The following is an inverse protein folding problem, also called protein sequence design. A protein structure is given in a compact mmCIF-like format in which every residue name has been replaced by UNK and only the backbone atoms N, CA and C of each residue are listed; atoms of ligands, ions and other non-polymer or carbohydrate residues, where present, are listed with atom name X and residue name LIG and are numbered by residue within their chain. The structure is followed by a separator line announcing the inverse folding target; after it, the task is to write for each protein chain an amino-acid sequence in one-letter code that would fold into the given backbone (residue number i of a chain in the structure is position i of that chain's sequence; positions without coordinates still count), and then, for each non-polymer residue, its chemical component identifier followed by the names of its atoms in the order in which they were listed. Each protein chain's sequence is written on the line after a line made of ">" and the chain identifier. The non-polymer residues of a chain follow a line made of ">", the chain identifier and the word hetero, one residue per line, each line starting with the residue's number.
data_IF_368354792113
#
_entry.id   IF_368354792113
#
_cell.length_a   1.000
_cell.length_b   1.000
_cell.length_c   1.000
_cell.angle_alpha   90.00
_cell.angle_beta   90.00
_cell.angle_gamma   90.00
#
_symmetry.space_group_name_H-M   'P 1'
#
loop_
_entity.id
_entity.type
_entity.pdbx_description
1 polymer ?
#
# COMPACT_ATOMS: atom_id res chain seq x y z
N UNK A 1 6.90 19.29 -19.97
CA UNK A 1 6.64 19.32 -19.28
C UNK A 1 4.59 19.35 -18.85
N UNK A 2 3.75 20.48 -19.63
CA UNK A 2 2.47 20.37 -19.95
C UNK A 2 2.06 19.29 -20.89
N UNK A 3 2.41 19.00 -21.55
CA UNK A 3 2.04 17.99 -22.46
C UNK A 3 2.57 16.31 -21.83
N UNK A 4 3.64 16.26 -20.87
CA UNK A 4 3.79 14.86 -19.98
C UNK A 4 2.92 14.82 -19.19
N UNK A 5 2.60 16.20 -18.41
CA UNK A 5 1.46 15.69 -17.40
C UNK A 5 -0.07 15.33 -17.77
N UNK A 6 0.02 15.98 -19.14
CA UNK A 6 -1.52 15.67 -19.74
C UNK A 6 -1.12 14.10 -20.30
N UNK A 7 -0.10 13.42 -20.67
CA UNK A 7 -0.37 12.33 -21.09
C UNK A 7 0.22 11.48 -20.09
N UNK A 8 0.37 11.93 -19.04
CA UNK A 8 0.30 10.55 -17.52
C UNK A 8 -0.74 10.74 -17.02
N UNK A 9 -1.45 12.25 -16.97
CA UNK A 9 -2.76 12.39 -16.11
C UNK A 9 -4.02 11.37 -17.12
N UNK A 10 -4.00 11.80 -18.50
CA UNK A 10 -4.91 10.99 -19.59
C UNK A 10 -4.62 9.73 -19.43
N UNK A 11 -3.50 9.11 -19.67
CA UNK A 11 -3.34 7.68 -19.61
C UNK A 11 -3.63 7.08 -18.51
N UNK A 12 -3.30 7.96 -16.59
CA UNK A 12 -3.71 7.68 -16.02
C UNK A 12 -5.09 7.09 -15.50
N UNK A 13 -6.03 8.47 -15.70
CA UNK A 13 -7.45 8.05 -15.83
C UNK A 13 -7.81 7.07 -16.54
N UNK A 14 -7.54 6.80 -18.36
CA UNK A 14 -7.84 6.50 -18.96
C UNK A 14 -7.74 4.78 -18.68
N UNK A 15 -6.38 4.41 -18.03
CA UNK A 15 -6.07 3.18 -17.78
C UNK A 15 -6.97 2.76 -16.38
N UNK A 16 -7.25 4.07 -15.41
CA UNK A 16 -7.95 3.26 -13.92
C UNK A 16 -9.65 3.05 -14.70
N UNK A 17 -10.23 4.04 -15.86
CA UNK A 17 -11.14 3.60 -16.24
C UNK A 17 -11.50 2.17 -17.04
N UNK A 18 -10.49 1.95 -17.51
CA UNK A 18 -10.65 0.74 -18.40
C UNK A 18 -10.48 -0.58 -16.85
N UNK A 19 -9.50 -0.01 -16.41
CA UNK A 19 -10.08 -1.04 -15.13
C UNK A 19 -10.93 -1.31 -14.09
N UNK A 20 -11.56 0.09 -13.70
CA UNK A 20 -13.26 0.33 -13.16
C UNK A 20 -13.75 -0.61 -13.48
N UNK A 21 -14.15 -0.03 -15.11
CA UNK A 21 -15.94 -0.44 -15.84
C UNK A 21 -15.41 -1.99 -17.00
N UNK A 22 -13.92 -2.22 -17.01
CA UNK A 22 -13.53 -3.95 -17.77
C UNK A 22 -13.55 -4.58 -17.67
N UNK A 23 -11.91 -4.27 -16.72
CA UNK A 23 -11.66 -5.45 -15.96
C UNK A 23 -11.81 -5.90 -14.94
N UNK A 24 -12.05 -4.74 -13.43
CA UNK A 24 -12.79 -5.22 -12.07
C UNK A 24 -13.82 -6.17 -12.17
N UNK A 25 -15.00 -5.62 -12.74
CA UNK A 25 -16.16 -6.47 -13.24
C UNK A 25 -15.97 -7.77 -14.00
N UNK A 26 -15.37 -8.24 -14.54
CA UNK A 26 -14.41 -9.35 -15.78
C UNK A 26 -13.93 -10.66 -14.90
N UNK A 27 -12.73 -9.62 -13.94
CA UNK A 27 -11.98 -10.32 -12.84
C UNK A 27 -12.43 -10.80 -11.45
N UNK A 28 -13.17 -10.26 -11.02
CA UNK A 28 -13.69 -10.14 -10.24
C UNK A 28 -14.80 -11.76 -9.53
N UNK A 29 -14.71 -12.45 -8.77
CA UNK A 29 -16.28 -13.41 -8.46
C UNK A 29 -17.51 -12.98 -7.50
N UNK A 30 -16.72 -11.56 -6.85
CA UNK A 30 -17.58 -10.85 -5.84
C UNK A 30 -17.59 -9.63 -5.83
N UNK A 31 -19.05 -8.94 -5.43
CA UNK A 31 -19.13 -7.53 -5.23
C UNK A 31 -18.59 -6.42 -4.65
N UNK A 32 -18.49 -5.59 -4.21
CA UNK A 32 -17.84 -4.50 -3.44
C UNK A 32 -17.38 -5.22 -2.27
N UNK A 33 -18.91 -5.53 -1.17
CA UNK A 33 -19.17 -6.03 0.03
C UNK A 33 -19.67 -6.94 -0.39
N UNK A 34 -19.97 -8.13 0.49
CA UNK A 34 -20.64 -9.52 0.23
C UNK A 34 -21.14 -9.98 1.47
N UNK A 35 -22.54 -10.14 1.14
CA UNK A 35 -22.74 -10.87 3.23
C UNK A 35 -23.21 -12.56 2.45
N UNK A 36 -22.66 -13.14 3.31
CA UNK A 36 -21.97 -14.82 3.07
C UNK A 36 -22.51 -14.89 4.92
N UNK A 37 -23.64 -15.92 4.82
CA UNK A 37 -24.35 -16.40 6.03
C UNK A 37 -24.24 -15.59 7.32
N UNK A 38 -24.71 -14.20 6.92
CA UNK A 38 -24.87 -12.97 8.10
C UNK A 38 -23.96 -12.46 8.89
N UNK A 39 -22.36 -12.90 7.91
CA UNK A 39 -21.10 -12.03 7.88
C UNK A 39 -20.88 -11.19 7.18
N UNK A 40 -20.70 -10.13 7.18
CA UNK A 40 -20.34 -8.98 5.74
C UNK A 40 -18.61 -9.33 5.50
N UNK A 41 -18.45 -9.60 4.44
CA UNK A 41 -16.80 -9.98 3.88
C UNK A 41 -17.01 -8.58 2.74
N UNK A 42 -15.54 -8.30 3.11
CA UNK A 42 -14.90 -7.53 1.73
C UNK A 42 -15.30 -8.14 0.17
N UNK A 43 -15.60 -8.02 -0.81
CA UNK A 43 -15.25 -8.57 -1.60
C UNK A 43 -14.04 -8.30 -2.37
N UNK A 44 -13.74 -9.41 -3.37
CA UNK A 44 -12.22 -9.01 -4.33
C UNK A 44 -12.03 -7.86 -5.05
N UNK A 45 -13.60 -7.17 -5.16
CA UNK A 45 -14.02 -6.23 -6.09
C UNK A 45 -13.11 -4.51 -5.03
N UNK A 46 -12.85 -5.26 -4.01
CA UNK A 46 -12.86 -3.67 -3.01
C UNK A 46 -12.02 -3.20 -3.52
N UNK A 47 -10.66 -3.63 -3.66
CA UNK A 47 -9.04 -3.21 -3.23
C UNK A 47 -9.10 -2.86 -4.76
N UNK A 48 -9.20 -3.46 -5.86
CA UNK A 48 -8.52 -3.06 -7.23
C UNK A 48 -9.88 -1.59 -7.44
N UNK A 49 -10.92 -1.95 -6.76
CA UNK A 49 -11.63 -0.60 -7.55
C UNK A 49 -11.35 0.92 -6.77
N UNK A 50 -10.64 0.90 -5.16
CA UNK A 50 -10.28 2.10 -4.38
C UNK A 50 -9.31 1.86 -5.11
N UNK A 51 -8.05 1.31 -5.62
CA UNK A 51 -7.03 1.72 -6.92
C UNK A 51 -7.04 2.47 -7.38
N UNK A 52 -8.04 1.86 -8.39
CA UNK A 52 -8.44 2.29 -9.35
C UNK A 52 -9.01 3.68 -9.58
N UNK A 53 -9.87 3.66 -8.33
CA UNK A 53 -10.72 5.43 -8.06
C UNK A 53 -9.58 6.21 -7.43
N UNK A 54 -8.51 5.86 -6.63
CA UNK A 54 -7.70 6.78 -6.63
C UNK A 54 -6.67 7.25 -7.51
N UNK A 55 -6.10 6.31 -8.27
CA UNK A 55 -5.44 6.35 -9.36
C UNK A 55 -6.22 7.26 -10.24
N UNK A 56 -7.59 7.10 -11.01
CA UNK A 56 -8.51 7.81 -11.72
C UNK A 56 -8.30 9.76 -10.79
N UNK A 57 -8.28 9.53 -10.03
CA UNK A 57 -8.45 10.99 -9.09
C UNK A 57 -6.96 11.36 -8.94
N UNK A 58 -5.88 10.99 -8.91
CA UNK A 58 -4.81 11.68 -9.09
C UNK A 58 -4.44 12.55 -10.65
N UNK A 59 -4.72 11.03 -11.35
CA UNK A 59 -4.75 11.65 -12.63
C UNK A 59 -5.86 12.83 -13.63
N UNK A 60 -6.51 12.42 -12.89
CA UNK A 60 -7.61 13.58 -13.17
C UNK A 60 -7.01 15.57 -12.47
N UNK A 61 -6.52 15.52 -10.97
CA UNK A 61 -5.56 16.63 -10.67
C UNK A 61 -4.12 16.87 -11.48
N UNK A 62 -3.70 15.78 -11.77
CA UNK A 62 -2.69 15.88 -13.01
C UNK A 62 -2.98 16.92 -13.74
N UNK A 63 -4.31 16.28 -14.27
CA UNK A 63 -4.78 17.30 -15.83
C UNK A 63 -5.16 18.86 -15.11
N UNK A 64 -5.83 19.02 -14.49
CA UNK A 64 -6.35 20.16 -13.52
C UNK A 64 -5.26 21.08 -12.77
N UNK A 65 -3.71 20.78 -13.22
CA UNK A 65 -2.54 21.73 -12.26
C UNK A 65 -2.31 22.16 -13.61
N UNK A 66 -2.94 23.75 -14.01
CA UNK A 66 -2.47 24.48 -14.82
C UNK A 66 -1.16 24.69 -14.00
N UNK A 67 -0.06 24.79 -15.00
CA UNK A 67 1.33 25.58 -15.34
C UNK A 67 1.58 26.34 -14.15
N UNK A 68 2.45 26.25 -13.51
CA UNK A 68 4.01 26.75 -12.72
C UNK A 68 4.49 26.64 -14.31
N UNK A 69 5.28 27.64 -14.89
CA UNK A 69 6.46 28.07 -15.69
C UNK A 69 7.49 27.18 -15.16
N UNK A 70 8.50 26.29 -15.25
CA UNK A 70 9.86 25.90 -15.07
C UNK A 70 10.81 25.33 -16.15
N UNK A 71 11.77 26.02 -16.75
CA UNK A 71 12.82 25.88 -17.28
C UNK A 71 12.93 24.19 -17.91
N UNK A 72 13.31 24.06 -19.10
CA UNK A 72 13.44 22.74 -20.05
C UNK A 72 14.55 22.51 -19.67
N UNK A 73 15.05 21.87 -18.61
CA UNK A 73 16.21 20.88 -18.04
C UNK A 73 15.58 20.26 -16.73
N UNK A 74 15.84 18.68 -17.07
CA UNK A 74 15.06 17.98 -16.11
C UNK A 74 16.34 17.63 -15.47
N UNK A 75 16.38 18.15 -14.21
CA UNK A 75 17.78 17.91 -13.51
C UNK A 75 17.63 16.41 -13.17
N UNK A 76 18.28 15.75 -12.63
CA UNK A 76 18.53 14.96 -12.20
C UNK A 76 18.29 14.90 -10.30
N UNK A 77 18.29 15.81 -10.09
CA UNK A 77 17.62 15.28 -8.31
C UNK A 77 15.96 15.37 -8.40
N UNK A 78 14.91 15.92 -9.75
CA UNK A 78 13.64 15.04 -9.28
C UNK A 78 13.45 13.93 -9.63
N UNK A 79 14.54 13.07 -10.54
CA UNK A 79 14.80 11.86 -10.90
C UNK A 79 15.22 10.80 -9.59
N UNK A 80 15.49 11.51 -8.84
CA UNK A 80 16.55 10.93 -7.60
C UNK A 80 15.38 10.63 -6.44
N UNK A 81 14.75 11.87 -6.68
CA UNK A 81 13.61 11.90 -5.48
C UNK A 81 12.52 10.96 -6.10
N UNK A 82 12.07 11.05 -7.12
CA UNK A 82 11.32 10.14 -7.63
C UNK A 82 11.46 8.59 -7.38
N UNK A 83 12.86 8.10 -7.83
CA UNK A 83 13.23 7.07 -7.74
C UNK A 83 13.40 6.58 -6.26
N UNK A 84 13.97 7.31 -5.11
CA UNK A 84 14.04 7.20 -3.71
C UNK A 84 12.54 6.97 -2.99
N UNK A 85 11.24 7.72 -3.58
CA UNK A 85 9.94 7.24 -3.11
C UNK A 85 9.36 6.10 -3.80
N UNK A 86 9.84 5.20 -4.71
CA UNK A 86 9.68 3.93 -5.60
C UNK A 86 10.52 3.14 -4.78
N UNK A 87 11.90 3.55 -4.21
CA UNK A 87 12.77 2.51 -3.60
C UNK A 87 12.60 2.23 -2.37
N UNK A 88 11.30 3.32 -1.48
CA UNK A 88 10.67 3.44 0.11
C UNK A 88 9.63 2.62 -0.03
N UNK A 89 8.97 2.74 -1.24
CA UNK A 89 7.34 1.63 -1.38
C UNK A 89 8.00 0.20 -1.99
N UNK A 90 8.86 -0.13 -2.19
CA UNK A 90 9.51 -0.94 -2.81
C UNK A 90 10.12 -2.14 -1.26
N UNK A 91 10.54 -0.96 -0.50
CA UNK A 91 11.10 -1.60 0.58
C UNK A 91 10.44 -1.99 1.36
N UNK A 92 9.52 -0.88 2.02
CA UNK A 92 8.11 -1.28 2.44
C UNK A 92 6.98 -2.32 2.34
N UNK A 93 7.42 -2.74 0.90
CA UNK A 93 6.76 -4.15 0.59
C UNK A 93 7.27 -4.92 0.43
N UNK A 94 8.33 -5.04 0.41
CA UNK A 94 9.16 -6.00 1.01
C UNK A 94 9.45 -6.71 2.71
N UNK A 95 9.44 -5.44 3.26
CA UNK A 95 9.03 -5.42 4.78
C UNK A 95 7.97 -6.54 4.98
N UNK A 96 6.91 -5.91 4.51
CA UNK A 96 5.76 -6.35 4.56
C UNK A 96 5.63 -7.77 4.25
N UNK A 97 6.53 -8.22 2.69
CA UNK A 97 6.25 -9.55 2.56
C UNK A 97 7.25 -10.73 3.64
N UNK A 98 8.45 -10.10 4.03
CA UNK A 98 9.32 -11.16 4.51
C UNK A 98 9.79 -10.58 6.15
N UNK A 99 9.26 -9.61 6.96
CA UNK A 99 9.38 -9.62 8.23
C UNK A 99 8.88 -10.38 9.36
N UNK A 100 7.64 -11.25 8.55
CA UNK A 100 7.19 -12.39 9.57
C UNK A 100 8.20 -13.25 9.26
N UNK A 101 7.95 -14.12 8.24
CA UNK A 101 8.61 -15.44 8.11
C UNK A 101 10.37 -14.73 8.36
N UNK A 102 10.76 -13.83 8.34
CA UNK A 102 12.55 -13.69 8.75
C UNK A 102 12.29 -13.42 10.45
N UNK A 103 11.27 -13.23 11.06
CA UNK A 103 11.47 -12.86 12.78
C UNK A 103 11.44 -14.19 12.92
N UNK A 104 10.48 -15.53 12.57
CA UNK A 104 10.30 -16.72 12.69
C UNK A 104 11.41 -17.39 12.67
N UNK A 105 12.29 -17.03 11.51
CA UNK A 105 13.48 -17.92 11.20
C UNK A 105 14.55 -17.91 12.48
N UNK A 106 14.59 -16.60 12.75
CA UNK A 106 15.08 -15.74 13.54
C UNK A 106 14.88 -16.62 15.33
N UNK A 107 13.48 -16.46 15.67
CA UNK A 107 13.46 -16.90 16.75
C UNK A 107 13.53 -18.57 16.51
N UNK A 108 13.10 -19.49 16.18
CA UNK A 108 13.75 -20.71 15.49
C UNK A 108 15.55 -21.05 15.92
N UNK A 109 16.28 -20.11 15.31
CA UNK A 109 17.12 -20.35 15.56
C UNK A 109 17.62 -19.62 17.19
N UNK A 110 17.07 -19.11 18.11
CA UNK A 110 16.97 -18.98 19.32
C UNK A 110 16.17 -20.01 20.22
N UNK A 111 16.50 -21.58 19.75
CA UNK A 111 14.87 -22.18 20.36
C UNK A 111 13.94 -22.37 20.22
N UNK A 112 13.68 -21.72 19.29
CA UNK A 112 12.05 -21.60 19.32
C UNK A 112 11.66 -23.38 18.52
N UNK A 113 10.45 -23.32 18.49
CA UNK A 113 9.79 -24.26 18.06
C UNK A 113 10.16 -24.22 16.77
N UNK A 114 10.06 -25.31 16.01
CA UNK A 114 9.59 -25.70 14.57
C UNK A 114 8.59 -25.32 14.10
N UNK A 115 8.43 -24.53 13.64
CA UNK A 115 6.62 -24.20 13.30
C UNK A 115 6.70 -23.45 11.89
N UNK A 116 5.86 -24.47 11.25
CA UNK A 116 5.50 -23.21 9.31
C UNK A 116 5.11 -21.48 10.34
N UNK A 117 5.50 -20.97 9.17
CA UNK A 117 5.11 -19.47 9.61
C UNK A 117 3.57 -19.71 9.26
N UNK A 118 2.87 -20.51 7.90
CA UNK A 118 1.45 -20.36 7.77
C UNK A 118 0.49 -20.48 8.77
N UNK A 119 0.79 -21.35 9.45
CA UNK A 119 0.31 -21.92 11.29
C UNK A 119 -0.38 -20.40 12.20
N UNK A 120 1.08 -19.71 11.65
CA UNK A 120 1.14 -18.55 13.00
C UNK A 120 0.83 -17.15 12.20
N UNK A 121 0.26 -16.87 11.35
CA UNK A 121 0.31 -16.02 10.32
C UNK A 121 -0.97 -15.28 10.89
N UNK A 122 -2.19 -16.50 11.25
CA UNK A 122 -3.58 -15.49 11.79
C UNK A 122 -3.91 -15.16 13.30
N UNK A 123 -2.35 -15.34 13.92
CA UNK A 123 -2.29 -15.50 15.74
C UNK A 123 -1.31 -14.21 16.14
N UNK A 124 -1.63 -13.18 17.17
CA UNK A 124 -1.13 -12.38 17.70
C UNK A 124 0.61 -13.02 17.91
N UNK A 125 1.47 -12.47 17.86
CA UNK A 125 1.83 -11.04 17.32
C UNK A 125 1.80 -10.79 15.46
N UNK A 126 2.16 -12.51 15.24
CA UNK A 126 2.88 -12.75 13.96
C UNK A 126 2.16 -12.05 12.61
N UNK A 127 0.56 -11.99 13.10
CA UNK A 127 0.13 -11.13 12.32
C UNK A 127 -0.06 -9.32 11.53
N UNK A 128 0.67 -9.10 12.78
CA UNK A 128 0.59 -7.45 12.55
C UNK A 128 2.24 -7.02 11.95
N UNK A 129 3.10 -7.92 11.94
CA UNK A 129 4.49 -7.63 11.97
C UNK A 129 4.71 -7.10 10.19
N UNK A 130 4.48 -7.78 9.81
CA UNK A 130 4.38 -7.62 8.26
C UNK A 130 3.77 -6.15 7.67
N UNK A 131 2.57 -6.15 7.90
CA UNK A 131 1.59 -4.59 7.97
C UNK A 131 2.38 -3.97 8.73
N UNK A 132 2.65 -4.08 10.45
CA UNK A 132 3.35 -2.59 10.84
C UNK A 132 4.52 -2.09 10.51
N UNK A 133 5.66 -2.99 10.42
CA UNK A 133 6.68 -2.56 9.61
C UNK A 133 6.77 -2.28 8.18
N UNK A 134 6.23 -2.34 7.25
CA UNK A 134 6.21 -1.97 5.92
C UNK A 134 5.38 -0.72 6.08
N UNK A 135 4.09 -0.75 6.35
CA UNK A 135 3.34 0.44 6.62
C UNK A 135 3.94 1.83 7.22
N UNK A 136 4.58 1.47 8.75
CA UNK A 136 5.33 2.70 9.07
C UNK A 136 6.47 2.99 8.24
N UNK A 137 7.12 2.31 7.60
CA UNK A 137 8.26 2.25 6.71
C UNK A 137 7.86 3.23 5.28
N UNK A 138 6.76 2.96 4.71
CA UNK A 138 5.60 3.53 3.60
C UNK A 138 5.48 4.93 4.45
N UNK A 139 4.78 4.75 4.87
CA UNK A 139 4.37 6.28 5.33
C UNK A 139 5.01 7.06 5.92
N UNK A 140 5.83 7.00 7.11
CA UNK A 140 7.25 7.39 7.33
C UNK A 140 8.57 8.11 6.59
N UNK A 141 9.04 7.10 5.56
CA UNK A 141 9.78 7.21 4.40
C UNK A 141 9.66 8.10 3.60
N UNK A 142 8.07 7.95 2.85
CA UNK A 142 7.31 9.10 1.97
C UNK A 142 7.36 10.53 2.23
N UNK A 143 6.64 10.48 4.13
CA UNK A 143 6.54 11.83 4.55
C UNK A 143 7.64 12.29 5.03
N UNK A 144 9.04 11.49 4.98
CA UNK A 144 10.32 12.18 5.67
C UNK A 144 11.07 12.63 4.57
N UNK A 145 11.25 11.82 3.28
CA UNK A 145 11.41 12.12 2.47
C UNK A 145 10.95 13.15 1.30
N UNK A 146 9.65 13.60 1.50
CA UNK A 146 8.61 14.92 0.68
C UNK A 146 9.36 15.97 2.12
N UNK A 147 9.40 16.08 3.46
CA UNK A 147 10.11 16.92 4.19
C UNK A 147 11.24 17.60 4.39
N UNK A 148 12.31 16.12 3.38
CA UNK A 148 14.19 16.76 3.21
C UNK A 148 14.51 16.09 5.22
N UNK A 149 13.78 15.81 6.08
CA UNK A 149 14.51 15.94 6.98
C UNK A 149 13.70 14.85 8.10
N UNK A 150 14.51 13.49 8.73
CA UNK A 150 13.79 12.85 9.57
C UNK A 150 13.40 13.68 10.85
N UNK A 151 12.19 13.20 11.45
CA UNK A 151 11.61 13.90 12.39
C UNK A 151 11.07 12.69 13.23
N UNK A 152 11.32 12.97 14.73
CA UNK A 152 10.58 12.13 15.63
C UNK A 152 9.11 11.81 15.22
N UNK A 153 8.66 13.18 15.16
CA UNK A 153 6.49 13.59 14.95
C UNK A 153 6.41 12.83 13.67
N UNK A 154 7.20 12.83 12.51
CA UNK A 154 6.79 11.94 11.32
C UNK A 154 6.69 10.61 11.70
N UNK A 155 7.59 9.99 11.97
CA UNK A 155 7.50 8.63 12.56
C UNK A 155 6.57 8.29 13.62
N UNK A 156 5.92 8.57 14.41
CA UNK A 156 5.13 9.19 15.51
C UNK A 156 3.97 8.61 14.85
N UNK A 157 3.39 9.63 14.01
CA UNK A 157 2.57 10.22 13.24
C UNK A 157 2.69 8.70 11.90
N UNK A 158 3.40 8.21 11.43
CA UNK A 158 3.57 6.70 10.56
C UNK A 158 2.94 5.64 11.41
N UNK A 159 3.45 5.77 12.94
CA UNK A 159 3.07 4.65 13.70
C UNK A 159 1.55 4.26 13.81
N UNK A 160 1.29 5.66 14.53
CA UNK A 160 -0.16 6.14 15.03
C UNK A 160 -1.20 5.90 13.38
N UNK A 161 -0.96 6.30 12.52
CA UNK A 161 -1.80 5.88 11.51
C UNK A 161 -1.66 4.86 10.57
N UNK A 162 -0.28 3.74 10.88
CA UNK A 162 -0.28 2.61 10.51
C UNK A 162 -1.06 1.72 11.67
N UNK A 163 -1.41 1.95 12.98
CA UNK A 163 -2.18 1.46 13.73
C UNK A 163 -3.57 1.60 13.50
N UNK A 164 -3.67 3.27 13.44
CA UNK A 164 -5.29 3.50 12.95
C UNK A 164 -5.81 2.05 12.01
N UNK A 165 -4.91 2.07 10.75
CA UNK A 165 -5.46 1.38 9.54
C UNK A 165 -5.88 -0.37 10.44
N UNK A 166 -4.62 -0.90 10.36
CA UNK A 166 -4.84 -1.94 11.41
C UNK A 166 -6.28 -2.10 12.10
N UNK A 167 -6.31 -1.39 12.85
CA UNK A 167 -7.67 -1.22 13.52
C UNK A 167 -8.88 -1.34 12.79
N UNK A 168 -8.51 -0.32 11.29
CA UNK A 168 -9.69 -0.07 11.01
C UNK A 168 -9.89 -1.18 9.72
N UNK A 169 -8.97 -2.21 10.15
CA UNK A 169 -9.29 -3.19 8.70
C UNK A 169 -9.50 -4.68 9.86
N UNK A 170 -8.78 -4.66 10.75
CA UNK A 170 -8.68 -6.14 12.14
C UNK A 170 -10.19 -5.92 13.10
N UNK A 171 -10.18 -4.67 12.75
CA UNK A 171 -11.75 -4.37 14.05
C UNK A 171 -12.58 -5.17 13.39
N UNK A 172 -13.20 -4.30 12.14
CA UNK A 172 -14.88 -4.23 11.45
C UNK A 172 -14.70 -5.90 10.94
N UNK A 173 -13.58 -6.49 10.71
CA UNK A 173 -13.47 -7.34 9.64
C UNK A 173 -13.01 -8.71 10.43
N UNK A 174 -13.22 -9.42 11.16
CA UNK A 174 -12.70 -11.10 11.90
C UNK A 174 -11.72 -11.52 10.89
N UNK A 175 -12.55 -11.75 9.43
CA UNK A 175 -11.92 -13.02 9.20
C UNK A 175 -11.11 -12.56 8.06
N UNK A 176 -10.54 -11.24 8.14
CA UNK A 176 -10.04 -10.69 7.08
C UNK A 176 -8.66 -10.37 7.61
N UNK A 177 -7.37 -11.07 6.62
CA UNK A 177 -6.07 -11.28 7.02
C UNK A 177 -5.58 -10.15 6.50
N UNK A 178 -4.97 -9.93 6.67
CA UNK A 178 -4.18 -8.50 6.70
C UNK A 178 -2.96 -8.85 5.84
N UNK A 179 -2.93 -8.04 4.55
CA UNK A 179 -1.79 -8.22 4.20
C UNK A 179 -0.14 -8.02 4.58
N UNK A 180 0.37 -8.85 4.19
CA UNK A 180 0.70 -9.91 3.01
C UNK A 180 -0.31 -11.56 3.14
N UNK A 181 -0.70 -11.98 4.64
CA UNK A 181 -1.04 -12.93 4.82
C UNK A 181 -1.97 -13.83 4.23
N UNK A 182 -2.61 -13.85 3.06
CA UNK A 182 -3.17 -14.13 2.30
C UNK A 182 -2.42 -15.16 1.21
N UNK A 183 -1.33 -15.27 0.87
CA UNK A 183 -0.48 -15.99 -0.40
C UNK A 183 0.34 -16.90 0.22
N UNK A 184 0.47 -17.19 1.70
CA UNK A 184 1.63 -18.37 2.10
C UNK A 184 0.63 -19.51 2.68
#
# INVERSE_FOLDING_TARGET
>A
MYRLNIYIGSGAVLFALVGLFLWVPQDTGTGLVVQVRRQVTIGDAFAPTIAFSLMAIGGALLLIEQRQHTSIKVPLAPFLHTAALVAVIAFGLLLMRHAGPGLLFVAEGFGGTDTEYRLLRETFPWKYIGYFLGGVTMIGGMASLSAGRLQARTALIAVAVTMGLIALVDVPFDDLLLPPNGDY
#
